data_IF_040869953127
#
_entry.id   IF_040869953127
#
_cell.length_a   1.000
_cell.length_b   1.000
_cell.length_c   1.000
_cell.angle_alpha   90.00
_cell.angle_beta   90.00
_cell.angle_gamma   90.00
#
_symmetry.space_group_name_H-M   'P 1'
#
loop_
_entity.id
_entity.type
_entity.pdbx_description
1 polymer ?
#
# COMPACT_ATOMS: atom_id res chain seq x y z
N UNK A 1 7.15 -15.42 0.45
CA UNK A 1 6.10 -16.34 1.16
C UNK A 1 5.65 -15.01 2.01
N UNK A 2 6.87 -14.78 2.63
CA UNK A 2 6.27 -13.34 3.73
C UNK A 2 5.11 -12.50 3.91
N UNK A 3 5.61 -11.77 2.06
CA UNK A 3 4.86 -10.42 1.51
C UNK A 3 3.14 -10.93 1.13
N UNK A 4 2.81 -12.25 0.94
CA UNK A 4 1.73 -12.47 0.61
C UNK A 4 0.98 -13.31 1.84
N UNK A 5 1.45 -13.17 3.50
CA UNK A 5 1.00 -13.27 4.94
C UNK A 5 0.83 -11.36 5.13
N UNK A 6 1.44 -10.77 5.02
CA UNK A 6 1.36 -9.50 5.02
C UNK A 6 0.46 -8.47 4.52
N UNK A 7 -0.21 -9.35 3.23
CA UNK A 7 -1.05 -8.82 2.33
C UNK A 7 -2.28 -8.95 3.04
N UNK A 8 -2.62 -10.65 2.93
CA UNK A 8 -3.90 -11.25 3.65
C UNK A 8 -4.00 -10.34 4.86
N UNK A 9 -2.95 -10.18 5.91
CA UNK A 9 -2.95 -9.67 7.25
C UNK A 9 -3.77 -8.45 7.01
N UNK A 10 -3.32 -7.32 6.08
CA UNK A 10 -3.46 -5.88 5.37
C UNK A 10 -5.19 -6.04 5.59
N UNK A 11 -5.04 -6.91 4.20
CA UNK A 11 -6.77 -6.81 3.96
C UNK A 11 -7.83 -7.04 5.39
N UNK A 12 -7.52 -7.89 6.05
CA UNK A 12 -8.35 -8.09 7.08
C UNK A 12 -8.26 -7.30 7.98
N UNK A 13 -7.46 -6.60 8.74
CA UNK A 13 -7.31 -5.46 9.41
C UNK A 13 -7.76 -4.11 8.72
N UNK A 14 -7.99 -3.86 7.67
CA UNK A 14 -8.39 -3.26 7.27
C UNK A 14 -7.18 -1.44 6.91
N UNK A 15 -7.90 -0.46 6.04
CA UNK A 15 -6.67 0.35 5.32
C UNK A 15 -5.89 0.96 6.90
N UNK A 16 -6.58 1.58 7.84
CA UNK A 16 -5.61 2.04 8.25
C UNK A 16 -4.55 1.51 9.26
N UNK A 17 -5.51 0.17 10.04
CA UNK A 17 -4.36 -0.60 10.82
C UNK A 17 -2.90 -1.23 9.65
N UNK A 18 -3.85 -1.75 8.81
CA UNK A 18 -2.56 -2.29 7.60
C UNK A 18 -1.57 -1.14 7.39
N UNK A 19 -1.86 0.22 6.99
CA UNK A 19 -0.89 1.00 6.58
C UNK A 19 -0.06 1.54 8.36
N UNK A 20 -0.70 1.36 9.55
CA UNK A 20 0.25 1.59 10.53
C UNK A 20 0.90 0.79 11.04
N UNK A 21 0.54 -0.88 10.63
CA UNK A 21 1.92 -1.95 10.90
C UNK A 21 2.60 -1.64 9.99
N UNK A 22 2.16 -1.32 8.55
CA UNK A 22 3.82 -1.81 7.53
C UNK A 22 4.69 -0.67 7.87
N UNK A 23 3.88 1.08 8.47
CA UNK A 23 4.74 1.81 8.92
C UNK A 23 6.01 1.68 10.08
N UNK A 24 5.31 0.47 11.12
CA UNK A 24 6.33 0.02 12.17
C UNK A 24 7.52 -0.60 11.86
N UNK A 25 7.27 -1.51 10.40
CA UNK A 25 8.08 -2.46 10.71
C UNK A 25 9.51 -1.96 9.34
N UNK A 26 10.26 -1.59 9.56
CA UNK A 26 11.45 -0.57 8.99
C UNK A 26 11.79 -1.77 7.48
N UNK A 27 11.74 -2.86 7.87
CA UNK A 27 11.61 -4.05 6.29
C UNK A 27 10.79 -4.66 5.76
N UNK A 28 9.67 -3.86 5.71
CA UNK A 28 8.38 -3.84 5.38
C UNK A 28 8.21 -2.66 4.41
N UNK A 29 8.26 -2.70 2.90
CA UNK A 29 7.23 -1.94 1.89
C UNK A 29 5.95 -2.44 1.61
N UNK A 30 4.78 -1.25 1.19
CA UNK A 30 3.52 -1.56 0.96
C UNK A 30 3.35 -0.62 0.33
N UNK A 31 2.27 -1.08 -0.42
CA UNK A 31 1.27 -0.08 -1.68
C UNK A 31 -0.08 -0.45 -1.77
N UNK A 32 -0.69 0.66 -1.41
CA UNK A 32 -2.52 0.64 -0.61
C UNK A 32 -3.20 1.00 -1.58
N UNK A 33 -4.30 0.28 -2.59
CA UNK A 33 -4.74 0.70 -3.02
C UNK A 33 -6.46 0.57 -2.44
N UNK A 34 -6.77 1.34 -2.44
CA UNK A 34 -8.43 2.00 -1.61
C UNK A 34 -9.31 2.41 -2.28
N UNK A 35 -10.76 1.93 -1.99
CA UNK A 35 -11.58 3.59 -2.38
C UNK A 35 -11.60 4.25 -1.20
N UNK A 36 -12.25 5.63 -1.52
CA UNK A 36 -12.51 6.68 -0.46
C UNK A 36 -14.21 6.53 -0.42
N UNK A 37 -14.59 7.41 1.10
CA UNK A 37 -16.28 7.34 0.82
C UNK A 37 -16.71 7.36 -0.14
N UNK A 38 -16.45 7.96 -1.39
CA UNK A 38 -17.01 8.77 -2.78
C UNK A 38 -16.88 7.17 -3.63
N UNK A 39 -16.24 6.36 -3.13
CA UNK A 39 -15.89 5.29 -4.12
C UNK A 39 -14.87 5.37 -5.15
N UNK A 40 -14.16 6.40 -4.71
CA UNK A 40 -12.82 7.25 -5.99
C UNK A 40 -11.33 6.58 -5.48
N UNK A 41 -10.72 5.94 -6.26
CA UNK A 41 -9.77 5.06 -5.98
C UNK A 41 -8.27 6.04 -5.22
N UNK A 42 -7.74 5.99 -4.60
CA UNK A 42 -6.47 6.42 -3.96
C UNK A 42 -5.94 5.24 -3.96
N UNK A 43 -4.42 5.95 -3.79
CA UNK A 43 -3.19 4.77 -3.30
C UNK A 43 -2.18 5.42 -2.04
N UNK A 44 -2.10 4.51 -1.58
CA UNK A 44 -0.46 5.10 -0.24
C UNK A 44 0.11 4.00 -0.44
N UNK A 45 1.44 4.90 -0.19
CA UNK A 45 2.60 3.56 0.01
C UNK A 45 3.84 4.24 0.95
N UNK A 46 4.35 3.39 1.26
CA UNK A 46 6.03 3.45 2.08
C UNK A 46 6.84 4.37 1.51
N UNK A 47 7.23 5.06 1.52
CA UNK A 47 8.50 5.96 1.31
C UNK A 47 9.50 4.99 0.10
N UNK A 48 10.13 3.88 0.45
CA UNK A 48 10.90 2.69 0.03
C UNK A 48 9.94 1.96 -0.73
N UNK A 49 8.83 2.65 -1.25
CA UNK A 49 8.33 1.66 -1.76
C UNK A 49 8.64 2.12 -3.44
N UNK A 50 8.73 3.40 -3.46
CA UNK A 50 8.66 4.61 -4.58
C UNK A 50 10.08 3.64 -5.67
N UNK A 51 11.00 3.44 -5.14
CA UNK A 51 11.97 2.42 -5.82
C UNK A 51 11.71 1.71 -6.87
N UNK A 52 10.11 0.65 -6.43
CA UNK A 52 10.55 -0.71 -6.99
C UNK A 52 9.14 -0.15 -8.30
N UNK A 53 8.68 1.40 -8.62
CA UNK A 53 7.98 1.91 -9.57
C UNK A 53 8.26 2.33 -10.79
N UNK A 54 8.08 1.67 -11.96
CA UNK A 54 8.54 2.01 -13.31
C UNK A 54 8.13 3.85 -13.61
N UNK A 55 8.64 4.17 -13.96
CA UNK A 55 8.69 5.47 -14.89
C UNK A 55 7.37 5.63 -15.56
N UNK A 56 6.69 4.81 -15.95
CA UNK A 56 6.23 4.31 -17.39
C UNK A 56 4.25 4.63 -17.30
N UNK A 57 4.02 5.04 -15.87
CA UNK A 57 2.78 5.20 -15.53
C UNK A 57 2.69 6.37 -15.29
N UNK A 58 3.04 7.36 -15.51
CA UNK A 58 1.78 8.98 -15.69
C UNK A 58 0.61 8.09 -15.43
N UNK A 59 -0.39 8.40 -14.66
CA UNK A 59 -1.87 8.75 -14.51
C UNK A 59 -1.96 9.55 -15.53
N UNK A 60 -2.43 9.79 -16.90
CA UNK A 60 -3.29 10.88 -17.44
C UNK A 60 -3.80 11.65 -17.08
N UNK A 61 -4.15 13.08 -17.20
CA UNK A 61 -4.67 14.18 -16.36
C UNK A 61 -6.28 14.37 -16.95
#
# INVERSE_FOLDING_TARGET
MTADAYATACMVMGLEEGIRMVKKMPELEGYFIYSDEKGAFKTSMTEGFRQYLREDQTEEP
#
